data_IF_607043489113
#
_entry.id   IF_607043489113
#
_cell.length_a   1.000
_cell.length_b   1.000
_cell.length_c   1.000
_cell.angle_alpha   90.00
_cell.angle_beta   90.00
_cell.angle_gamma   90.00
#
_symmetry.space_group_name_H-M   'P 1'
#
loop_
_entity.id
_entity.type
_entity.pdbx_description
1 polymer ?
#
# COMPACT_ATOMS: atom_id res chain seq x y z
N UNK A 1 -7.54 4.23 11.78
CA UNK A 1 -7.71 5.36 10.77
C UNK A 1 -6.37 5.49 9.80
N UNK A 2 -4.99 5.51 10.13
CA UNK A 2 -3.86 5.53 9.44
C UNK A 2 -4.10 4.47 8.34
N UNK A 3 -4.82 3.06 7.73
CA UNK A 3 -4.56 2.02 6.72
C UNK A 3 -5.76 2.65 5.92
N UNK A 4 -6.70 3.34 6.25
CA UNK A 4 -7.54 3.54 5.29
C UNK A 4 -7.00 5.30 4.43
N UNK A 5 -5.94 6.00 5.01
CA UNK A 5 -5.52 7.22 4.65
C UNK A 5 -4.28 6.83 3.26
N UNK A 6 -3.23 5.13 3.67
CA UNK A 6 -2.62 4.57 2.41
C UNK A 6 -3.11 3.54 1.66
N UNK A 7 -4.33 3.42 1.66
CA UNK A 7 -5.18 2.97 0.71
C UNK A 7 -5.95 3.75 -0.26
N UNK A 8 -6.50 4.88 0.39
CA UNK A 8 -6.63 6.03 -0.70
C UNK A 8 -5.78 6.93 -1.35
N UNK A 9 -4.74 7.08 -1.20
CA UNK A 9 -3.49 7.50 -1.30
C UNK A 9 -2.82 6.28 -3.02
N UNK A 10 -2.85 5.24 -2.49
CA UNK A 10 -2.64 4.36 -3.03
C UNK A 10 -3.98 4.42 -4.75
N UNK A 11 -5.25 4.66 -4.19
CA UNK A 11 -6.31 4.55 -5.05
C UNK A 11 -6.61 5.76 -6.11
N UNK A 12 -5.55 6.69 -4.88
CA UNK A 12 -5.39 8.20 -6.25
C UNK A 12 -4.16 7.88 -7.29
N UNK A 13 -3.25 7.15 -6.71
CA UNK A 13 -2.09 6.88 -7.70
C UNK A 13 -2.72 5.97 -8.99
N UNK A 14 -3.65 5.22 -8.50
CA UNK A 14 -4.04 4.04 -10.16
C UNK A 14 -5.03 5.59 -10.81
N UNK A 15 -5.85 6.00 -10.10
CA UNK A 15 -6.68 7.12 -10.93
C UNK A 15 -5.45 7.66 -11.60
N UNK A 16 -4.37 8.36 -11.19
CA UNK A 16 -3.37 9.35 -11.98
C UNK A 16 -2.94 8.12 -12.56
N UNK A 17 -2.63 7.25 -12.76
CA UNK A 17 -2.28 5.94 -13.64
C UNK A 17 -2.92 6.14 -14.75
N UNK A 18 -3.94 5.75 -14.77
CA UNK A 18 -5.39 5.58 -15.51
C UNK A 18 -5.62 6.67 -16.53
N UNK A 19 -5.35 8.18 -15.68
CA UNK A 19 -5.38 9.85 -16.50
C UNK A 19 -4.10 9.60 -17.65
N UNK A 20 -2.65 9.01 -17.23
CA UNK A 20 -1.93 8.94 -17.73
C UNK A 20 -2.18 8.17 -19.31
N UNK A 21 -2.69 6.66 -19.10
CA UNK A 21 -3.06 5.92 -20.14
C UNK A 21 -3.82 6.71 -20.74
N UNK A 22 -5.37 7.54 -20.66
CA UNK A 22 -5.79 8.37 -21.54
C UNK A 22 -5.17 8.74 -22.35
N UNK A 23 -4.23 9.73 -21.95
CA UNK A 23 -2.97 10.80 -22.42
C UNK A 23 -2.20 10.08 -23.32
N UNK A 24 -1.60 8.88 -22.80
CA UNK A 24 -0.44 8.25 -24.21
C UNK A 24 -1.60 7.86 -24.93
N UNK A 25 -2.76 7.20 -25.01
CA UNK A 25 -3.74 6.79 -26.00
C UNK A 25 -3.94 7.97 -27.00
N UNK A 26 -4.16 9.48 -26.35
CA UNK A 26 -4.27 10.82 -27.45
C UNK A 26 -3.42 10.87 -27.72
N UNK A 27 -1.94 10.78 -26.94
CA UNK A 27 -0.95 11.25 -28.35
C UNK A 27 -0.11 9.79 -29.39
N UNK A 28 -0.94 8.80 -29.37
CA UNK A 28 -0.57 8.23 -30.01
C UNK A 28 -1.84 8.04 -31.11
N UNK A 29 -3.06 8.75 -31.11
CA UNK A 29 -3.65 8.63 -32.24
C UNK A 29 -3.74 10.34 -33.29
N UNK A 30 -2.97 11.02 -32.02
CA UNK A 30 -2.49 12.54 -32.70
C UNK A 30 -0.95 12.08 -33.77
N UNK A 31 -0.29 11.15 -33.26
CA UNK A 31 0.74 11.21 -34.33
C UNK A 31 0.34 9.95 -35.49
N UNK A 32 -0.38 9.04 -35.33
CA UNK A 32 -1.02 8.50 -36.47
C UNK A 32 -1.58 9.12 -37.16
N UNK A 33 -2.19 10.24 -37.19
CA UNK A 33 -3.15 11.49 -37.72
C UNK A 33 -1.90 12.10 -38.51
N UNK A 34 -0.91 12.42 -37.86
CA UNK A 34 0.12 13.44 -38.65
C UNK A 34 0.60 12.33 -39.57
N UNK A 35 0.52 10.76 -39.11
CA UNK A 35 1.69 10.00 -40.27
C UNK A 35 0.78 9.63 -41.47
N UNK A 36 -0.50 10.24 -41.42
CA UNK A 36 -1.57 10.06 -42.90
C UNK A 36 -1.26 11.25 -43.61
N UNK A 37 -1.25 12.14 -43.29
CA UNK A 37 -0.38 13.47 -44.03
C UNK A 37 0.37 13.20 -45.37
N UNK A 38 0.07 13.97 -46.60
CA UNK A 38 1.05 14.11 -47.62
C UNK A 38 2.57 13.98 -47.25
N UNK A 39 2.47 15.12 -46.62
CA UNK A 39 4.25 15.74 -45.81
C UNK A 39 3.95 15.90 -44.25
N UNK A 40 4.30 14.93 -43.74
CA UNK A 40 4.59 14.75 -42.17
C UNK A 40 5.86 15.73 -41.53
N UNK A 41 5.51 16.08 -40.12
CA UNK A 41 6.67 16.81 -39.34
C UNK A 41 7.04 15.97 -38.67
N UNK A 42 8.47 15.46 -39.07
CA UNK A 42 9.28 14.39 -38.79
C UNK A 42 9.66 15.00 -37.24
N UNK A 43 10.23 15.95 -37.21
CA UNK A 43 10.26 16.71 -35.42
C UNK A 43 9.32 16.51 -34.30
N UNK A 44 8.44 17.01 -34.92
CA UNK A 44 6.84 16.77 -34.13
C UNK A 44 6.80 14.75 -33.92
N UNK A 45 7.45 14.20 -34.98
CA UNK A 45 6.66 13.05 -34.71
C UNK A 45 7.81 12.32 -33.75
N UNK A 46 8.99 12.66 -33.43
CA UNK A 46 10.72 12.35 -33.11
C UNK A 46 9.97 13.09 -31.86
N UNK A 47 9.59 13.78 -31.29
CA UNK A 47 9.52 14.78 -30.25
C UNK A 47 8.61 13.57 -29.24
N UNK A 48 7.31 13.08 -30.22
CA UNK A 48 5.78 12.76 -29.85
C UNK A 48 6.36 11.37 -29.67
N UNK A 49 7.00 10.68 -29.94
CA UNK A 49 7.86 9.05 -30.11
C UNK A 49 8.61 8.79 -28.64
N UNK A 50 9.21 10.12 -28.74
CA UNK A 50 10.20 10.03 -27.10
C UNK A 50 9.22 10.17 -26.11
N UNK A 51 8.18 10.98 -26.21
CA UNK A 51 7.14 11.48 -25.04
C UNK A 51 6.59 10.08 -24.85
N UNK A 52 5.88 9.33 -26.00
CA UNK A 52 5.37 8.26 -25.43
C UNK A 52 6.06 7.20 -25.28
N UNK A 53 7.39 6.69 -25.61
CA UNK A 53 8.39 6.23 -24.85
C UNK A 53 8.79 6.09 -23.67
N UNK A 54 8.47 6.99 -23.13
CA UNK A 54 8.84 7.98 -21.59
C UNK A 54 7.23 7.77 -20.62
N UNK A 55 6.57 8.19 -21.19
CA UNK A 55 5.53 7.62 -20.92
C UNK A 55 4.62 6.39 -20.38
N UNK A 56 5.00 5.52 -21.07
CA UNK A 56 4.98 4.40 -21.01
C UNK A 56 5.68 3.66 -20.19
N UNK A 57 6.63 3.40 -20.28
CA UNK A 57 8.12 3.42 -18.91
C UNK A 57 7.89 4.35 -17.56
N UNK A 58 7.02 5.00 -17.90
CA UNK A 58 6.53 5.67 -16.57
C UNK A 58 5.37 4.98 -15.87
N UNK A 59 4.31 5.24 -16.64
CA UNK A 59 3.15 3.99 -16.12
C UNK A 59 3.51 2.48 -15.84
N UNK A 60 4.25 1.99 -16.75
CA UNK A 60 4.92 1.01 -16.54
C UNK A 60 5.43 0.24 -14.76
N UNK A 61 6.33 1.38 -14.85
CA UNK A 61 7.32 1.61 -13.43
C UNK A 61 6.19 1.55 -12.23
N UNK A 62 5.53 2.84 -12.48
CA UNK A 62 4.06 2.95 -11.19
C UNK A 62 3.42 1.28 -10.96
N UNK A 63 2.56 1.10 -12.03
CA UNK A 63 1.73 -0.08 -12.08
C UNK A 63 2.60 -1.20 -11.67
N UNK A 64 4.29 -1.81 -12.16
CA UNK A 64 4.72 -2.40 -11.23
C UNK A 64 5.40 -1.89 -9.39
N UNK A 65 4.97 -1.08 -9.03
CA UNK A 65 5.26 -0.38 -7.94
C UNK A 65 3.93 -1.05 -7.36
N UNK A 66 2.76 -0.64 -8.01
CA UNK A 66 1.45 -1.19 -7.59
C UNK A 66 1.22 -2.52 -6.99
N UNK A 67 1.59 -3.23 -7.84
CA UNK A 67 1.42 -4.83 -8.16
C UNK A 67 2.43 -5.35 -7.21
N UNK A 68 3.65 -5.08 -7.26
CA UNK A 68 5.16 -5.51 -5.90
C UNK A 68 3.81 -5.18 -4.26
N UNK A 69 3.52 -4.19 -4.32
CA UNK A 69 2.82 -3.95 -2.91
C UNK A 69 1.71 -4.93 -2.71
N UNK A 70 1.05 -5.20 -3.80
CA UNK A 70 -0.12 -5.70 -3.66
C UNK A 70 0.29 -7.36 -3.51
N UNK A 71 1.49 -7.60 -4.26
CA UNK A 71 1.85 -9.12 -3.66
C UNK A 71 1.98 -8.99 -2.27
N UNK A 72 2.93 -7.94 -2.06
CA UNK A 72 3.47 -8.05 -0.43
C UNK A 72 2.16 -7.75 0.50
N UNK A 73 1.34 -7.70 0.27
CA UNK A 73 -0.08 -7.50 1.52
C UNK A 73 -0.42 -8.60 1.27
N UNK A 74 -1.13 -9.02 -0.14
CA UNK A 74 -1.74 -10.17 -0.59
C UNK A 74 -1.13 -11.20 0.21
N UNK A 75 0.15 -11.89 0.08
CA UNK A 75 0.81 -12.95 0.31
C UNK A 75 1.17 -13.12 1.81
N UNK A 76 0.82 -12.12 2.51
CA UNK A 76 0.57 -12.27 3.97
C UNK A 76 1.80 -11.57 5.03
N UNK A 77 2.56 -11.40 4.18
CA UNK A 77 3.90 -10.66 5.08
C UNK A 77 4.39 -9.31 4.25
N UNK A 78 3.75 -8.27 5.26
CA UNK A 78 4.42 -7.47 5.91
C UNK A 78 3.24 -6.18 6.50
N UNK A 79 2.50 -7.06 7.38
CA UNK A 79 1.53 -5.95 8.06
C UNK A 79 1.69 -6.23 9.62
N UNK A 80 2.22 -7.52 9.82
CA UNK A 80 2.70 -7.43 11.26
C UNK A 80 3.30 -6.83 11.45
N UNK A 81 3.68 -5.27 11.23
CA UNK A 81 4.49 -3.85 12.11
C UNK A 81 3.57 -2.82 12.14
N UNK A 82 2.63 -3.09 12.78
CA UNK A 82 1.87 -1.73 13.09
C UNK A 82 0.58 -2.37 14.33
N UNK A 83 -0.75 -3.12 12.95
CA UNK A 83 -1.92 -3.59 14.11
C UNK A 83 -1.68 -4.66 14.38
N UNK A 84 -1.05 -5.29 13.78
CA UNK A 84 -0.61 -7.06 14.45
C UNK A 84 0.26 -7.22 15.29
N UNK A 85 1.00 -6.18 15.82
CA UNK A 85 2.45 -5.94 16.90
C UNK A 85 1.06 -5.31 18.31
N UNK A 86 0.55 -4.10 17.75
CA UNK A 86 -0.28 -3.35 18.78
C UNK A 86 -1.59 -4.29 19.08
N UNK A 87 -2.20 -4.91 18.40
CA UNK A 87 -3.10 -6.50 18.95
C UNK A 87 -2.25 -7.58 19.97
N UNK A 88 -1.04 -7.73 19.25
CA UNK A 88 -0.85 -8.83 20.04
C UNK A 88 0.05 -7.88 21.43
N UNK A 89 0.36 -7.17 21.39
CA UNK A 89 1.13 -5.88 22.60
C UNK A 89 -0.12 -6.06 23.62
N UNK A 90 -0.85 -5.78 23.03
CA UNK A 90 -2.38 -5.44 23.92
C UNK A 90 -3.00 -6.60 24.59
N UNK A 91 -3.10 -7.84 23.63
CA UNK A 91 -3.14 -9.51 24.11
C UNK A 91 -1.81 -9.79 25.22
N UNK A 92 -0.54 -9.35 24.94
CA UNK A 92 0.17 -9.79 25.72
C UNK A 92 0.34 -8.72 27.06
N UNK A 93 -0.43 -7.78 27.69
CA UNK A 93 -0.52 -7.00 28.06
C UNK A 93 -1.89 -7.35 29.18
N UNK A 94 -2.79 -7.47 28.61
CA UNK A 94 -3.93 -8.53 28.98
C UNK A 94 -3.54 -9.57 30.05
N UNK A 95 -2.69 -11.00 29.15
CA UNK A 95 -2.25 -11.95 29.98
C UNK A 95 -1.49 -11.69 31.03
N UNK A 96 -0.67 -10.43 30.82
CA UNK A 96 0.17 -10.00 32.37
C UNK A 96 -0.73 -9.69 32.95
N UNK A 97 -1.82 -8.70 32.86
CA UNK A 97 -2.65 -8.69 34.35
C UNK A 97 -3.02 -9.72 34.49
N UNK A 98 -4.09 -10.47 33.80
CA UNK A 98 -4.59 -11.50 34.13
C UNK A 98 -3.49 -12.78 35.54
N UNK A 99 -2.17 -12.88 34.62
CA UNK A 99 -1.63 -13.69 35.72
C UNK A 99 -0.95 -12.85 36.61
N UNK A 100 -1.18 -11.54 36.52
CA UNK A 100 -0.59 -10.83 38.32
C UNK A 100 -2.08 -10.85 39.11
N UNK A 101 -3.37 -10.66 38.26
CA UNK A 101 -4.81 -11.02 39.31
C UNK A 101 -4.14 -12.44 40.00
N UNK A 102 -4.14 -13.61 38.95
CA UNK A 102 -4.26 -14.97 39.57
C UNK A 102 -3.24 -14.96 40.91
N UNK A 103 -1.84 -14.41 40.64
CA UNK A 103 -0.82 -14.46 41.86
C UNK A 103 -0.92 -13.38 42.86
N UNK A 104 -1.93 -12.35 43.26
CA UNK A 104 -2.30 -11.53 44.10
C UNK A 104 -3.18 -12.53 44.85
N UNK A 105 -4.84 -13.05 43.73
CA UNK A 105 -5.36 -13.69 44.48
C UNK A 105 -4.53 -15.33 45.88
N UNK A 106 -3.50 -15.68 44.60
CA UNK A 106 -3.21 -16.89 45.62
C UNK A 106 -2.32 -16.43 47.11
N UNK A 107 -1.52 -15.19 46.86
CA UNK A 107 -0.95 -14.38 47.84
C UNK A 107 -2.24 -13.89 48.85
N UNK A 108 -3.21 -13.21 48.55
CA UNK A 108 -4.20 -13.02 49.75
C UNK A 108 -4.62 -14.13 50.42
N UNK A 109 -4.39 -15.09 49.27
CA UNK A 109 -5.77 -16.52 50.33
C UNK A 109 -4.39 -16.57 51.59
N UNK A 110 -3.16 -17.18 51.12
CA UNK A 110 -1.98 -17.43 51.98
C UNK A 110 -2.45 -16.58 53.40
N UNK A 111 -2.29 -15.20 52.88
CA UNK A 111 -2.51 -14.45 53.93
C UNK A 111 -4.00 -14.50 55.04
N UNK A 112 -4.75 -14.47 54.60
CA UNK A 112 -5.98 -15.05 55.07
C UNK A 112 -6.32 -16.39 55.85
N UNK A 113 -5.40 -17.73 55.36
CA UNK A 113 -5.25 -18.69 56.17
C UNK A 113 -4.26 -18.41 57.10
N UNK A 114 -3.35 -17.63 57.14
CA UNK A 114 -2.28 -17.40 58.12
C UNK A 114 -2.90 -16.35 59.42
N UNK A 115 -3.54 -15.65 59.21
CA UNK A 115 -4.65 -14.99 60.30
C UNK A 115 -5.62 -15.57 60.82
N UNK A 116 -6.23 -16.82 60.36
CA UNK A 116 -7.10 -17.59 60.95
C UNK A 116 -6.26 -19.21 61.52
N UNK A 117 -5.08 -19.23 61.50
CA UNK A 117 -3.68 -19.93 62.25
C UNK A 117 -3.59 -19.29 63.38
#
# INVERSE_FOLDING_TARGET
MATYSLANERLRALEDIEREIGAILQNAGTVILELSKEKTNERLLDRQATAFSASVQHVEAELSAQIRYLTQVATGQPHEGSSYSSRKDCQMALKRVDYARLKLSDVARTCEQMLES
#
